data_IF_633762074237
#
_entry.id   IF_633762074237
#
_cell.length_a   1.000
_cell.length_b   1.000
_cell.length_c   1.000
_cell.angle_alpha   90.00
_cell.angle_beta   90.00
_cell.angle_gamma   90.00
#
_symmetry.space_group_name_H-M   'P 1'
#
loop_
_entity.id
_entity.type
_entity.pdbx_description
1 polymer ?
#
# COMPACT_ATOMS: atom_id res chain seq x y z
N UNK A 1 35.90 -36.87 3.90
CA UNK A 1 36.63 -36.75 2.51
C UNK A 1 35.04 -36.52 1.85
N UNK A 2 34.17 -37.23 1.82
CA UNK A 2 33.26 -36.92 0.81
C UNK A 2 32.00 -36.22 2.00
N UNK A 3 32.39 -35.44 3.17
CA UNK A 3 31.26 -35.02 4.01
C UNK A 3 31.29 -33.66 3.65
N UNK A 4 32.46 -33.26 3.26
CA UNK A 4 32.69 -31.79 2.90
C UNK A 4 31.73 -31.20 1.70
N UNK A 5 32.07 -32.04 0.68
CA UNK A 5 30.99 -31.93 -0.37
C UNK A 5 28.99 -31.58 0.38
N UNK A 6 28.70 -32.07 0.67
CA UNK A 6 27.77 -32.17 1.50
C UNK A 6 26.73 -30.86 2.23
N UNK A 7 28.14 -30.24 2.98
CA UNK A 7 28.18 -28.87 3.87
C UNK A 7 27.87 -27.95 2.78
N UNK A 8 28.87 -27.71 1.48
CA UNK A 8 29.12 -26.79 0.76
C UNK A 8 27.28 -26.56 -0.13
N UNK A 9 26.46 -28.04 -0.43
CA UNK A 9 25.50 -27.55 -0.85
C UNK A 9 24.27 -27.22 -0.01
N UNK A 10 23.86 -27.55 1.05
CA UNK A 10 23.74 -27.03 1.87
C UNK A 10 23.47 -25.54 2.11
N UNK A 11 24.59 -24.77 1.85
CA UNK A 11 24.69 -23.61 2.28
C UNK A 11 24.39 -22.72 0.70
N UNK A 12 24.30 -23.14 -0.42
CA UNK A 12 23.91 -22.62 -1.67
C UNK A 12 22.60 -22.69 -1.61
N UNK A 13 21.63 -24.20 -0.77
CA UNK A 13 20.12 -23.67 -1.08
C UNK A 13 19.97 -22.66 -0.18
N UNK A 14 20.06 -22.43 0.81
CA UNK A 14 19.97 -21.41 2.14
C UNK A 14 20.07 -20.16 0.89
N UNK A 15 20.61 -19.70 0.96
CA UNK A 15 21.03 -18.21 -0.55
C UNK A 15 19.68 -18.52 -1.17
N UNK A 16 19.72 -19.37 -2.24
CA UNK A 16 18.75 -19.27 -3.39
C UNK A 16 17.23 -18.63 -2.42
N UNK A 17 16.88 -19.87 -1.63
CA UNK A 17 15.59 -19.14 -0.91
C UNK A 17 15.29 -17.93 -0.52
N UNK A 18 16.26 -17.41 -0.22
CA UNK A 18 16.10 -15.91 0.41
C UNK A 18 15.86 -14.37 -0.23
N UNK A 19 16.57 -15.43 -1.84
CA UNK A 19 16.49 -14.44 -3.12
C UNK A 19 14.52 -14.25 -3.59
N UNK A 20 14.62 -15.75 -3.53
CA UNK A 20 12.98 -16.16 -4.00
C UNK A 20 11.92 -15.12 -3.28
N UNK A 21 11.83 -15.64 -1.54
CA UNK A 21 11.47 -14.92 -0.79
C UNK A 21 11.09 -13.32 -0.85
N UNK A 22 12.50 -12.34 -1.55
CA UNK A 22 12.49 -11.31 -1.85
C UNK A 22 11.22 -10.94 -2.78
N UNK A 23 11.58 -11.60 -3.98
CA UNK A 23 10.71 -11.36 -5.64
C UNK A 23 9.25 -11.41 -5.10
N UNK A 24 8.93 -12.53 -4.60
CA UNK A 24 7.43 -12.99 -3.65
C UNK A 24 6.84 -11.56 -3.19
N UNK A 25 7.48 -10.83 -2.42
CA UNK A 25 6.80 -10.06 -1.07
C UNK A 25 6.65 -8.55 -2.60
N UNK A 26 7.72 -8.51 -3.41
CA UNK A 26 7.57 -7.33 -4.00
C UNK A 26 6.26 -7.96 -5.53
N UNK A 27 5.45 -8.85 -5.29
CA UNK A 27 4.49 -8.90 -6.23
C UNK A 27 3.30 -9.19 -5.74
N UNK A 28 3.06 -8.90 -4.36
CA UNK A 28 1.87 -9.37 -3.76
C UNK A 28 0.45 -8.65 -3.07
N UNK A 29 0.85 -7.53 -3.34
CA UNK A 29 0.07 -6.29 -2.89
C UNK A 29 -1.33 -5.81 -3.70
N UNK A 30 -2.54 -6.30 -3.10
CA UNK A 30 -3.90 -6.09 -3.45
C UNK A 30 -4.17 -5.32 -3.57
N UNK A 31 -3.26 -4.21 -2.83
CA UNK A 31 -4.07 -2.74 -2.83
C UNK A 31 -3.08 -1.91 -4.31
N UNK A 32 -2.02 -2.59 -5.09
CA UNK A 32 -2.03 -1.83 -6.34
C UNK A 32 -3.06 -1.42 -7.06
N UNK A 33 -2.82 -0.56 -7.37
CA UNK A 33 -4.33 -0.22 -8.93
C UNK A 33 -4.64 1.22 -8.41
N UNK A 34 -5.74 1.22 -9.38
CA UNK A 34 -7.02 2.41 -8.93
C UNK A 34 -7.79 2.11 -8.33
N UNK A 35 -7.98 3.30 -7.31
CA UNK A 35 -9.29 3.51 -6.25
C UNK A 35 -9.95 4.30 -6.69
N UNK A 36 -11.25 4.44 -6.70
CA UNK A 36 -12.23 5.83 -6.73
C UNK A 36 -12.60 5.70 -5.22
N UNK A 37 -12.47 7.07 -4.79
CA UNK A 37 -12.83 7.54 -3.57
C UNK A 37 -13.22 8.59 -3.67
N UNK A 38 -14.14 9.44 -2.70
CA UNK A 38 -14.67 10.85 -2.13
C UNK A 38 -13.49 11.69 -1.32
N UNK A 39 -13.88 12.85 -2.19
CA UNK A 39 -13.30 14.00 -0.64
C UNK A 39 -14.43 14.50 -0.01
N UNK A 40 -14.00 15.51 0.74
CA UNK A 40 -14.68 16.02 2.14
C UNK A 40 -15.84 16.33 1.47
N UNK A 41 -16.07 17.09 0.43
CA UNK A 41 -17.35 17.64 -0.44
C UNK A 41 -17.97 16.53 -0.58
N UNK A 42 -17.29 15.30 -0.96
CA UNK A 42 -18.59 14.31 -1.48
C UNK A 42 -17.93 13.83 -2.82
N UNK A 43 -17.32 14.82 -3.80
CA UNK A 43 -16.79 14.38 -5.13
C UNK A 43 -16.19 13.54 -4.85
N UNK A 44 -16.22 12.86 -6.59
CA UNK A 44 -15.51 11.07 -6.66
C UNK A 44 -13.90 11.95 -7.09
N UNK A 45 -13.06 11.02 -6.61
CA UNK A 45 -11.58 11.59 -7.32
C UNK A 45 -10.82 10.08 -7.10
N UNK A 46 -9.72 9.75 -8.30
CA UNK A 46 -8.90 8.53 -8.21
C UNK A 46 -7.53 8.35 -7.46
N UNK A 47 -7.40 7.40 -7.07
CA UNK A 47 -6.14 7.38 -6.17
C UNK A 47 -5.07 6.31 -7.15
N UNK A 48 -3.95 6.33 -7.50
CA UNK A 48 -3.27 5.33 -8.28
C UNK A 48 -2.44 4.96 -7.37
N UNK A 49 -2.18 3.46 -7.00
CA UNK A 49 -0.91 3.13 -6.30
C UNK A 49 -0.24 2.15 -7.30
N UNK A 50 0.99 3.18 -6.96
CA UNK A 50 1.66 1.93 -8.22
C UNK A 50 2.93 0.40 -7.27
N UNK A 51 2.93 -0.27 -7.92
CA UNK A 51 4.18 -1.21 -7.33
C UNK A 51 5.38 -0.81 -6.83
N UNK A 52 5.78 0.61 -7.04
CA UNK A 52 7.09 0.92 -6.87
C UNK A 52 7.22 2.06 -5.57
N UNK A 53 5.81 1.80 -5.14
CA UNK A 53 5.43 2.54 -3.80
C UNK A 53 5.34 3.69 -3.57
N UNK A 54 5.40 4.42 -5.13
CA UNK A 54 4.00 5.47 -5.25
C UNK A 54 2.69 5.66 -5.58
N UNK A 55 2.52 6.88 -4.99
CA UNK A 55 0.69 7.28 -5.32
C UNK A 55 0.32 8.72 -5.64
N UNK A 56 -0.39 8.56 -6.35
CA UNK A 56 -0.92 9.74 -7.25
C UNK A 56 -2.44 9.74 -7.28
N UNK A 57 -3.30 11.06 -7.56
CA UNK A 57 -4.58 11.20 -7.12
C UNK A 57 -4.60 12.12 -7.95
N UNK A 58 -5.56 12.23 -8.69
CA UNK A 58 -6.31 13.37 -9.91
C UNK A 58 -7.63 14.66 -9.26
N UNK A 59 -7.23 14.74 -7.91
CA UNK A 59 -8.07 15.56 -7.11
C UNK A 59 -7.81 16.95 -7.50
N UNK A 60 -8.40 18.00 -7.85
CA UNK A 60 -7.70 19.11 -7.97
C UNK A 60 -6.68 19.25 -9.38
N UNK A 61 -5.29 19.99 -8.93
CA UNK A 61 -4.22 20.18 -9.58
C UNK A 61 -3.50 18.45 -9.37
N UNK A 62 -3.89 17.41 -8.90
CA UNK A 62 -3.11 16.73 -8.49
C UNK A 62 -2.55 16.43 -7.61
N UNK A 63 -2.30 15.46 -7.07
CA UNK A 63 -1.15 15.49 -5.53
C UNK A 63 -0.44 13.87 -5.72
N UNK A 64 0.78 13.90 -5.24
CA UNK A 64 1.48 12.73 -5.07
C UNK A 64 2.16 12.72 -4.32
N UNK A 65 2.29 11.28 -4.06
CA UNK A 65 2.87 11.25 -2.57
C UNK A 65 3.47 9.13 -2.43
N UNK A 66 3.53 8.78 -1.24
CA UNK A 66 4.02 7.32 -1.04
C UNK A 66 3.17 6.60 -0.39
N UNK A 67 3.06 5.40 -0.55
CA UNK A 67 2.59 4.38 0.07
C UNK A 67 2.77 3.04 0.58
N UNK A 68 2.21 2.24 1.49
CA UNK A 68 2.84 1.03 1.61
C UNK A 68 1.80 0.45 2.37
N UNK A 69 1.93 -1.33 2.31
CA UNK A 69 0.99 -1.87 2.86
C UNK A 69 1.35 -2.16 4.65
N UNK A 70 0.15 -2.17 5.29
CA UNK A 70 0.67 -1.95 6.76
C UNK A 70 -0.94 -3.18 7.33
N UNK A 71 -1.01 -4.32 7.73
CA UNK A 71 -1.37 -4.88 8.11
C UNK A 71 -3.02 -5.31 7.10
N UNK A 72 -3.98 -4.75 6.85
CA UNK A 72 -5.19 -4.72 6.34
C UNK A 72 -5.61 -3.58 5.37
N UNK A 73 -4.56 -2.51 5.49
CA UNK A 73 -4.50 -1.22 4.71
C UNK A 73 -3.27 -1.04 3.94
N UNK A 74 -3.73 0.18 3.24
CA UNK A 74 -2.63 0.73 2.35
C UNK A 74 -2.97 2.11 3.10
N UNK A 75 -1.37 3.18 3.57
CA UNK A 75 -1.36 3.90 4.00
C UNK A 75 -0.45 4.81 3.08
N UNK A 76 -1.10 5.60 2.76
CA UNK A 76 -0.34 7.12 1.54
C UNK A 76 -0.38 8.16 2.53
N UNK A 77 1.14 8.56 2.45
CA UNK A 77 1.32 9.84 2.65
C UNK A 77 1.34 10.67 1.59
N UNK A 78 0.96 11.86 1.39
CA UNK A 78 0.31 12.51 0.69
C UNK A 78 1.44 14.03 0.91
N UNK A 79 2.34 15.02 -0.58
CA UNK A 79 2.78 15.78 -0.34
C UNK A 79 2.47 17.02 0.56
N UNK A 80 1.08 16.58 0.53
CA UNK A 80 0.12 18.16 1.11
C UNK A 80 0.21 17.76 2.50
N UNK A 81 0.82 16.98 2.99
CA UNK A 81 0.85 16.17 4.58
C UNK A 81 -0.32 16.05 5.39
N UNK A 82 -1.24 15.68 4.19
CA UNK A 82 -2.42 14.49 4.44
C UNK A 82 -1.75 13.32 4.62
N UNK A 83 -2.45 12.12 5.44
CA UNK A 83 -2.19 10.66 5.26
C UNK A 83 -3.94 10.26 4.83
N UNK A 84 -3.59 9.23 3.67
CA UNK A 84 -5.00 8.07 3.61
C UNK A 84 -4.99 7.19 3.87
N UNK A 85 -5.95 6.34 4.18
CA UNK A 85 -5.79 4.89 4.54
C UNK A 85 -6.77 3.96 3.61
N UNK A 86 -6.90 3.22 3.44
CA UNK A 86 -7.67 2.08 2.17
C UNK A 86 -7.78 0.86 3.33
N UNK A 87 -8.57 0.55 3.66
CA UNK A 87 -8.69 -0.35 4.96
C UNK A 87 -9.80 -1.33 3.71
N UNK A 88 -9.06 -2.78 3.81
CA UNK A 88 -10.02 -3.89 3.92
C UNK A 88 -10.77 -4.26 4.84
N UNK A 89 -12.41 -4.43 4.78
CA UNK A 89 -13.53 -4.69 5.88
C UNK A 89 -13.88 -5.48 5.15
N UNK A 90 -14.03 -6.40 5.52
CA UNK A 90 -14.70 -7.69 5.26
C UNK A 90 -14.06 -8.03 3.88
N UNK A 91 -15.71 -7.86 2.64
CA UNK A 91 -15.65 -7.79 1.58
C UNK A 91 -15.46 -6.62 0.71
N UNK A 92 -15.47 -5.12 1.27
CA UNK A 92 -15.17 -3.96 1.01
C UNK A 92 -13.94 -3.76 1.03
N UNK A 93 -13.97 -2.16 1.00
CA UNK A 93 -13.25 -1.17 1.13
C UNK A 93 -13.50 -0.20 1.58
N UNK A 94 -12.71 0.74 2.68
CA UNK A 94 -12.84 2.18 3.08
C UNK A 94 -11.81 2.75 2.93
N UNK A 95 -11.83 4.12 2.57
CA UNK A 95 -11.38 5.26 2.55
C UNK A 95 -11.06 5.86 4.18
N UNK A 96 -10.17 6.40 4.14
CA UNK A 96 -10.35 7.17 5.43
C UNK A 96 -9.03 8.45 5.68
N UNK A 97 -8.99 9.38 5.92
CA UNK A 97 -8.23 10.66 5.26
C UNK A 97 -8.35 11.05 6.56
N UNK A 98 -7.26 11.70 6.48
CA UNK A 98 -6.56 12.75 8.32
C UNK A 98 -5.51 13.62 7.76
N UNK A 99 -6.00 15.11 8.34
CA UNK A 99 -5.11 16.34 8.22
C UNK A 99 -4.14 15.85 8.38
N UNK A 100 -2.87 16.84 8.34
CA UNK A 100 -2.09 17.37 8.73
C UNK A 100 -2.04 16.88 9.94
N UNK A 101 -1.29 16.32 10.89
CA UNK A 101 -1.28 16.54 12.73
C UNK A 101 -1.96 15.93 13.54
N UNK A 102 -2.99 15.57 12.53
CA UNK A 102 -3.87 14.75 13.35
C UNK A 102 -3.53 13.20 13.46
N UNK A 103 -3.66 12.44 14.88
CA UNK A 103 -3.48 10.86 14.88
C UNK A 103 -4.07 9.91 14.28
N UNK A 104 -3.41 9.18 13.73
CA UNK A 104 -4.02 8.52 12.81
C UNK A 104 -4.31 7.19 13.15
N UNK A 105 -4.49 6.97 14.78
CA UNK A 105 -5.31 5.98 15.58
C UNK A 105 -6.66 7.08 16.02
N UNK A 106 -6.90 7.84 16.20
CA UNK A 106 -8.21 8.84 16.06
C UNK A 106 -9.02 8.76 14.76
N UNK A 107 -10.35 9.30 15.43
CA UNK A 107 -11.33 9.69 14.03
C UNK A 107 -10.62 10.47 12.96
N UNK A 108 -11.35 9.80 11.54
CA UNK A 108 -10.48 10.58 10.62
C UNK A 108 -11.61 11.93 10.61
N UNK A 109 -10.47 12.65 9.66
CA UNK A 109 -11.69 14.13 9.02
C UNK A 109 -12.47 13.54 8.04
N UNK A 110 -11.95 12.66 7.23
CA UNK A 110 -13.33 12.25 6.32
C UNK A 110 -12.93 10.86 5.89
N UNK A 111 -13.91 10.09 5.62
CA UNK A 111 -14.18 8.83 5.32
C UNK A 111 -15.66 8.45 4.11
N UNK A 112 -15.03 7.68 3.17
CA UNK A 112 -16.05 7.15 2.38
C UNK A 112 -15.67 5.77 2.13
N UNK A 113 -16.76 4.84 1.02
CA UNK A 113 -16.02 3.58 0.20
C UNK A 113 -15.19 4.08 -0.90
N UNK A 114 -14.17 2.98 -0.55
CA UNK A 114 -12.86 3.07 -1.56
C UNK A 114 -13.39 1.38 -2.50
N UNK A 115 -13.10 1.98 -4.01
CA UNK A 115 -13.57 0.76 -5.04
C UNK A 115 -12.75 0.85 -5.55
N UNK A 116 -11.92 -0.44 -5.89
CA UNK A 116 -11.06 -1.05 -6.92
C UNK A 116 -11.61 -0.82 -8.29
N UNK A 117 -10.92 0.39 -9.64
CA UNK A 117 -11.30 0.13 -10.80
C UNK A 117 -10.65 -0.39 -11.51
N UNK A 118 -9.17 -0.50 -11.34
CA UNK A 118 -8.30 -1.23 -12.17
C UNK A 118 -7.15 -2.01 -11.50
#
# INVERSE_FOLDING_TARGET
MRTIGKANAAVLAAVFVLAMTALSSLAASAFEGVWKVKDTAGHDFEITLSGDGTAKANRGEGMVGTWKEEGKSAVITWNTGWTTKILKEDDHYKKTAYEKSKPLDGPPTNSSDAAKVK
#
